data_IF_871043116331
#
_entry.id   IF_871043116331
#
_cell.length_a   1.000
_cell.length_b   1.000
_cell.length_c   1.000
_cell.angle_alpha   90.00
_cell.angle_beta   90.00
_cell.angle_gamma   90.00
#
_symmetry.space_group_name_H-M   'P 1'
#
loop_
_entity.id
_entity.type
_entity.pdbx_description
1 polymer ?
#
# COMPACT_ATOMS: atom_id res chain seq x y z
N UNK A 1 -22.74 18.09 -25.24
CA UNK A 1 -21.05 17.98 -24.62
C UNK A 1 -21.61 17.67 -23.13
N UNK A 2 -22.76 18.22 -22.50
CA UNK A 2 -23.27 17.73 -21.04
C UNK A 2 -24.06 16.26 -21.18
N UNK A 3 -24.91 15.80 -21.80
CA UNK A 3 -25.33 15.08 -22.50
C UNK A 3 -24.29 13.83 -22.76
N UNK A 4 -23.35 13.83 -22.72
CA UNK A 4 -22.17 12.81 -23.60
C UNK A 4 -21.16 12.71 -22.27
N UNK A 5 -20.76 13.43 -21.92
CA UNK A 5 -20.11 12.96 -20.19
C UNK A 5 -21.13 12.15 -19.56
N UNK A 6 -22.57 12.91 -18.91
CA UNK A 6 -23.34 12.12 -18.21
C UNK A 6 -23.68 10.71 -18.66
N UNK A 7 -23.19 10.06 -20.09
CA UNK A 7 -23.80 8.80 -20.60
C UNK A 7 -22.70 8.14 -20.01
N UNK A 8 -20.67 8.45 -20.42
CA UNK A 8 -19.45 8.21 -20.22
C UNK A 8 -19.65 7.87 -18.07
N UNK A 9 -20.09 8.61 -17.86
CA UNK A 9 -20.37 8.62 -15.87
C UNK A 9 -20.64 7.65 -15.71
N UNK A 10 -22.33 7.65 -16.69
CA UNK A 10 -22.93 5.99 -15.91
C UNK A 10 -21.92 5.15 -16.58
N UNK A 11 -21.25 4.97 -17.86
CA UNK A 11 -20.75 3.58 -18.07
C UNK A 11 -19.81 3.45 -17.08
N UNK A 12 -18.54 4.43 -16.74
CA UNK A 12 -17.70 4.80 -16.16
C UNK A 12 -17.83 3.57 -14.59
N UNK A 13 -19.21 4.53 -13.47
CA UNK A 13 -19.96 4.30 -12.42
C UNK A 13 -20.40 2.87 -12.73
N UNK A 14 -20.89 2.25 -13.70
CA UNK A 14 -21.45 0.74 -13.83
C UNK A 14 -19.98 -0.31 -14.02
N UNK A 15 -19.43 0.15 -14.41
CA UNK A 15 -17.83 -0.40 -14.53
C UNK A 15 -17.03 -0.64 -12.72
N UNK A 16 -17.24 0.77 -12.16
CA UNK A 16 -16.29 0.94 -10.47
C UNK A 16 -17.52 0.14 -9.71
N UNK A 17 -19.02 1.08 -9.86
CA UNK A 17 -19.72 0.18 -9.09
C UNK A 17 -20.56 -1.43 -9.15
N UNK A 18 -19.70 -2.11 -9.99
CA UNK A 18 -20.72 -3.15 -10.44
C UNK A 18 -21.02 -4.31 -9.49
N UNK A 19 -19.77 -4.48 -8.31
CA UNK A 19 -20.09 -5.35 -7.04
C UNK A 19 -20.82 -4.82 -6.31
N UNK A 20 -21.07 -3.71 -6.24
CA UNK A 20 -21.82 -3.15 -4.94
C UNK A 20 -23.84 -3.40 -5.52
N UNK A 21 -23.89 -3.45 -7.02
CA UNK A 21 -25.26 -4.07 -7.33
C UNK A 21 -25.39 -5.15 -7.58
N UNK A 22 -23.97 -6.17 -7.96
CA UNK A 22 -24.01 -7.12 -7.86
C UNK A 22 -23.29 -8.37 -7.24
N UNK A 23 -23.47 -8.14 -6.28
CA UNK A 23 -22.66 -8.48 -5.29
C UNK A 23 -21.93 -9.91 -5.53
N UNK A 24 -22.44 -10.77 -6.11
CA UNK A 24 -22.16 -12.62 -6.54
C UNK A 24 -21.29 -12.52 -7.96
N UNK A 25 -21.71 -11.54 -8.57
CA UNK A 25 -21.47 -11.02 -9.97
C UNK A 25 -19.68 -11.24 -9.91
N UNK A 26 -19.55 -11.88 -11.52
CA UNK A 26 -17.78 -11.80 -11.80
C UNK A 26 -17.60 -11.26 -12.68
N UNK A 27 -15.73 -11.02 -12.70
CA UNK A 27 -15.16 -9.91 -13.55
C UNK A 27 -15.83 -10.28 -14.90
N UNK A 28 -16.07 -11.40 -15.57
CA UNK A 28 -16.45 -11.63 -16.93
C UNK A 28 -17.77 -10.90 -17.02
N UNK A 29 -19.05 -11.37 -16.03
CA UNK A 29 -20.03 -10.49 -16.32
C UNK A 29 -20.18 -8.79 -15.91
N UNK A 30 -19.32 -8.61 -15.65
CA UNK A 30 -18.74 -6.79 -15.45
C UNK A 30 -18.05 -6.73 -16.52
N UNK A 31 -17.78 -7.01 -17.45
CA UNK A 31 -16.44 -6.72 -18.22
C UNK A 31 -17.80 -6.72 -19.54
N UNK A 32 -18.33 -8.08 -19.82
CA UNK A 32 -19.30 -8.25 -20.88
C UNK A 32 -20.77 -6.81 -20.65
N UNK A 33 -21.08 -6.60 -19.37
CA UNK A 33 -22.14 -5.87 -19.29
C UNK A 33 -21.36 -4.44 -19.80
N UNK A 34 -20.58 -4.01 -19.40
CA UNK A 34 -19.79 -2.62 -19.52
C UNK A 34 -19.40 -2.85 -20.98
N UNK A 35 -18.72 -3.65 -21.84
CA UNK A 35 -19.06 -3.61 -23.17
C UNK A 35 -20.16 -3.39 -24.28
N UNK A 36 -20.88 -4.26 -23.62
CA UNK A 36 -22.30 -4.26 -24.25
C UNK A 36 -22.85 -3.03 -24.12
N UNK A 37 -23.10 -1.68 -23.35
CA UNK A 37 -23.66 -0.67 -22.85
C UNK A 37 -21.97 0.16 -23.68
N UNK A 38 -21.15 0.29 -23.52
CA UNK A 38 -20.17 1.09 -24.37
C UNK A 38 -20.86 0.68 -25.57
N UNK A 39 -21.33 -0.46 -26.08
CA UNK A 39 -21.13 -0.81 -28.10
C UNK A 39 -22.57 -0.34 -28.02
N UNK A 40 -23.09 -0.16 -27.53
CA UNK A 40 -24.88 0.45 -27.97
C UNK A 40 -24.33 1.99 -27.42
N UNK A 41 -23.62 2.44 -26.95
CA UNK A 41 -23.52 4.28 -26.59
C UNK A 41 -22.63 4.50 -28.01
N UNK A 42 -21.70 3.50 -28.34
CA UNK A 42 -20.87 4.06 -30.01
C UNK A 42 -22.12 3.86 -31.47
N UNK A 43 -23.07 3.16 -31.35
CA UNK A 43 -24.00 3.40 -32.10
C UNK A 43 -24.44 5.03 -31.78
N UNK A 44 -24.74 5.84 -30.67
CA UNK A 44 -25.26 7.21 -30.86
C UNK A 44 -24.38 7.87 -31.42
N UNK A 45 -23.36 7.79 -31.70
CA UNK A 45 -22.03 8.57 -32.38
C UNK A 45 -22.13 8.62 -34.00
N UNK A 46 -22.48 9.80 -34.86
CA UNK A 46 -23.16 9.97 -36.23
C UNK A 46 -21.83 9.67 -36.49
N UNK A 47 -20.31 8.92 -36.50
CA UNK A 47 -19.18 8.79 -37.43
C UNK A 47 -19.42 8.63 -38.52
N UNK A 48 -20.18 8.16 -39.20
CA UNK A 48 -20.61 7.87 -40.80
C UNK A 48 -21.19 9.21 -41.27
N UNK A 49 -22.15 10.18 -40.43
CA UNK A 49 -22.04 11.47 -41.34
C UNK A 49 -21.62 12.35 -41.09
N UNK A 50 -20.27 12.23 -40.17
CA UNK A 50 -18.82 12.64 -40.18
C UNK A 50 -17.63 12.50 -40.04
N UNK A 51 -17.19 11.75 -40.95
CA UNK A 51 -16.12 10.71 -40.86
C UNK A 51 -14.73 11.26 -40.96
N UNK A 52 -14.62 12.49 -40.51
CA UNK A 52 -13.30 13.92 -40.57
C UNK A 52 -13.69 14.93 -39.88
N UNK A 53 -14.51 13.92 -38.24
CA UNK A 53 -14.74 14.93 -37.14
C UNK A 53 -13.99 14.27 -35.92
N UNK A 54 -12.67 15.09 -36.11
CA UNK A 54 -12.10 14.49 -34.45
C UNK A 54 -12.61 14.09 -33.21
N UNK A 55 -13.27 15.41 -33.14
CA UNK A 55 -14.50 15.38 -32.03
C UNK A 55 -15.02 13.92 -31.99
N UNK A 56 -16.03 13.36 -32.96
CA UNK A 56 -16.30 12.25 -33.40
C UNK A 56 -15.59 10.84 -32.86
N UNK A 57 -14.42 11.03 -33.95
CA UNK A 57 -13.33 10.32 -32.77
C UNK A 57 -13.23 9.65 -31.75
N UNK A 58 -12.67 11.08 -31.00
CA UNK A 58 -12.77 11.42 -29.72
C UNK A 58 -13.66 10.70 -29.02
N UNK A 59 -14.66 11.04 -29.12
CA UNK A 59 -16.09 10.48 -28.34
C UNK A 59 -16.22 8.67 -28.58
N UNK A 60 -15.90 8.51 -29.58
CA UNK A 60 -16.05 6.56 -30.07
C UNK A 60 -14.57 5.97 -29.38
N UNK A 61 -13.44 6.97 -29.19
CA UNK A 61 -12.47 6.57 -28.40
C UNK A 61 -12.76 6.28 -26.67
N UNK A 62 -13.13 7.68 -26.43
CA UNK A 62 -13.45 7.51 -24.74
C UNK A 62 -14.62 6.67 -24.38
N UNK A 63 -15.56 6.39 -25.02
CA UNK A 63 -16.61 5.01 -24.99
C UNK A 63 -15.64 3.71 -24.45
N UNK A 64 -15.00 3.40 -25.61
CA UNK A 64 -14.55 2.52 -25.73
C UNK A 64 -13.16 2.45 -24.73
N UNK A 65 -12.56 3.21 -24.56
CA UNK A 65 -11.84 3.40 -23.00
C UNK A 65 -12.13 3.66 -21.81
N UNK A 66 -13.51 3.52 -21.62
CA UNK A 66 -14.19 3.10 -20.21
C UNK A 66 -14.27 1.97 -19.98
N UNK A 67 -14.03 1.24 -20.88
CA UNK A 67 -13.86 -0.76 -20.69
C UNK A 67 -12.39 -0.36 -20.28
N UNK A 68 -12.07 -1.75 -19.20
CA UNK A 68 -11.15 -2.09 -18.82
C UNK A 68 -10.12 -2.88 -19.97
N UNK A 69 -10.25 -4.21 -20.50
CA UNK A 69 -9.54 -4.35 -21.85
C UNK A 69 -9.16 -2.78 -22.37
N UNK A 70 -7.75 -3.68 -23.64
CA UNK A 70 -7.37 -2.74 -24.52
C UNK A 70 -8.40 -3.62 -25.62
N UNK A 71 -8.75 -2.42 -26.48
CA UNK A 71 -9.28 -2.45 -27.78
C UNK A 71 -8.67 -1.51 -28.82
N UNK A 72 -8.49 -2.71 -30.23
CA UNK A 72 -7.94 -1.36 -30.61
C UNK A 72 -8.46 -1.23 -31.50
N UNK A 73 -9.80 -0.90 -31.71
CA UNK A 73 -10.82 0.15 -32.18
C UNK A 73 -10.51 1.97 -31.69
N UNK A 74 -10.48 1.14 -30.37
CA UNK A 74 -10.51 2.54 -28.96
C UNK A 74 -8.96 3.26 -29.76
N UNK A 75 -7.63 1.97 -30.07
CA UNK A 75 -6.61 2.90 -30.26
C UNK A 75 -6.90 3.41 -31.78
N UNK A 76 -7.30 2.96 -32.69
CA UNK A 76 -7.50 3.46 -34.25
C UNK A 76 -8.14 4.46 -33.99
N UNK A 77 -9.60 5.06 -33.31
CA UNK A 77 -10.37 5.95 -33.17
C UNK A 77 -9.60 7.26 -32.38
N UNK A 78 -8.54 7.08 -31.36
CA UNK A 78 -8.20 7.91 -31.01
C UNK A 78 -6.69 8.31 -31.98
N UNK A 79 -6.21 7.67 -32.33
CA UNK A 79 -4.99 8.51 -32.92
C UNK A 79 -5.72 8.92 -34.77
N UNK A 80 -7.15 8.87 -35.16
CA UNK A 80 -7.70 9.32 -36.45
C UNK A 80 -8.26 10.48 -35.66
N UNK A 81 -8.39 10.66 -33.92
CA UNK A 81 -8.62 12.15 -33.29
C UNK A 81 -7.61 13.51 -33.17
N UNK A 82 -6.64 12.63 -32.76
CA UNK A 82 -4.90 13.39 -32.55
C UNK A 82 -4.57 13.63 -33.99
N UNK A 83 -4.69 12.85 -35.45
CA UNK A 83 -4.31 13.01 -36.49
C UNK A 83 -4.97 14.22 -37.33
N UNK A 84 -6.26 14.70 -37.25
CA UNK A 84 -7.06 15.30 -37.74
C UNK A 84 -7.24 16.65 -36.73
N UNK A 85 -7.04 16.47 -35.20
CA UNK A 85 -6.92 17.77 -34.69
C UNK A 85 -6.56 17.27 -33.55
N UNK A 86 -4.85 18.02 -33.25
CA UNK A 86 -4.30 17.77 -32.33
C UNK A 86 -4.68 18.23 -30.79
N UNK A 87 -5.72 17.32 -29.72
CA UNK A 87 -5.82 18.09 -28.97
C UNK A 87 -5.43 17.16 -27.29
N UNK A 88 -5.31 18.15 -26.10
CA UNK A 88 -4.96 17.43 -24.84
C UNK A 88 -5.18 16.68 -24.78
N UNK A 89 -7.02 16.61 -24.68
CA UNK A 89 -7.58 15.45 -24.11
C UNK A 89 -7.52 14.10 -25.28
N UNK A 90 -7.19 14.44 -26.46
CA UNK A 90 -6.96 12.75 -27.14
C UNK A 90 -5.56 12.22 -27.07
N UNK A 91 -4.91 13.05 -26.86
CA UNK A 91 -3.67 12.88 -26.72
C UNK A 91 -3.68 12.50 -25.18
N UNK A 92 -4.34 12.56 -24.04
CA UNK A 92 -4.34 11.63 -22.90
C UNK A 92 -5.04 10.78 -23.02
N UNK A 93 -6.30 10.69 -23.91
CA UNK A 93 -7.29 9.19 -24.02
C UNK A 93 -6.33 8.25 -24.75
N UNK A 94 -5.72 8.44 -26.06
CA UNK A 94 -5.31 7.91 -26.18
C UNK A 94 -3.76 7.61 -25.63
N UNK A 95 -2.81 8.15 -25.12
CA UNK A 95 -2.24 7.63 -23.82
C UNK A 95 -2.89 6.66 -22.78
N UNK A 96 -3.97 6.55 -22.55
CA UNK A 96 -4.46 5.88 -21.24
C UNK A 96 -4.98 4.60 -22.04
N UNK A 97 -5.07 4.76 -23.22
CA UNK A 97 -5.66 3.49 -24.28
C UNK A 97 -4.37 2.67 -24.38
N UNK A 98 -3.18 3.30 -24.54
CA UNK A 98 -2.04 2.26 -25.09
C UNK A 98 -1.31 1.71 -23.48
N UNK A 99 -2.07 2.55 -22.56
CA UNK A 99 -1.19 2.10 -21.17
C UNK A 99 -1.59 0.52 -21.03
N UNK A 100 -3.15 -0.09 -21.30
CA UNK A 100 -3.29 -1.16 -21.56
C UNK A 100 -2.63 -1.99 -21.84
N UNK A 101 -1.48 -1.74 -22.84
CA UNK A 101 -0.84 -2.63 -23.75
C UNK A 101 0.71 -2.93 -22.69
N UNK A 102 1.10 -4.15 -22.71
CA UNK A 102 2.19 -4.39 -21.96
C UNK A 102 3.66 -3.61 -22.18
N UNK A 103 3.38 -2.80 -23.59
CA UNK A 103 4.71 -2.05 -24.12
C UNK A 103 4.00 -0.37 -23.65
N UNK A 104 4.34 0.46 -22.38
CA UNK A 104 4.05 1.71 -22.49
C UNK A 104 4.50 2.88 -22.48
N UNK A 105 5.84 2.42 -23.18
CA UNK A 105 6.42 3.83 -23.83
C UNK A 105 6.04 4.89 -24.65
N UNK A 106 4.81 4.31 -25.80
CA UNK A 106 3.84 4.82 -26.46
C UNK A 106 3.18 5.80 -25.75
N UNK A 107 2.57 5.17 -24.60
CA UNK A 107 1.63 5.39 -23.89
C UNK A 107 1.83 7.01 -23.06
N UNK A 108 3.41 6.92 -22.52
CA UNK A 108 4.19 7.83 -22.05
C UNK A 108 4.00 8.95 -22.93
N UNK A 109 4.74 8.67 -24.13
CA UNK A 109 5.13 10.10 -24.99
C UNK A 109 3.93 10.83 -25.76
N UNK A 110 2.34 9.50 -25.71
CA UNK A 110 0.94 10.39 -26.13
C UNK A 110 0.90 11.40 -24.37
N UNK A 111 1.07 10.99 -23.57
CA UNK A 111 0.71 11.75 -22.37
C UNK A 111 1.94 12.74 -22.17
N UNK A 112 2.70 13.10 -22.13
CA UNK A 112 3.71 14.29 -22.39
C UNK A 112 3.17 15.39 -23.94
N UNK A 113 2.83 14.59 -24.89
CA UNK A 113 2.11 14.97 -25.79
C UNK A 113 0.71 16.40 -25.67
N UNK A 114 0.21 15.57 -24.50
CA UNK A 114 -1.17 16.21 -23.74
C UNK A 114 -0.61 17.25 -22.67
N UNK A 115 0.82 17.07 -21.74
CA UNK A 115 0.99 18.22 -21.04
C UNK A 115 1.86 19.36 -22.24
N UNK A 116 1.94 18.93 -22.77
CA UNK A 116 2.65 20.35 -24.34
C UNK A 116 1.28 21.11 -24.41
N UNK A 117 0.57 20.11 -25.08
CA UNK A 117 -0.77 21.51 -25.09
C UNK A 117 -1.41 22.03 -23.82
N UNK A 118 -1.82 21.38 -22.91
CA UNK A 118 -2.34 21.57 -21.52
C UNK A 118 -2.06 21.12 -20.50
N UNK A 119 -1.65 21.56 -19.40
CA UNK A 119 -1.06 21.12 -18.02
C UNK A 119 -2.55 20.77 -16.93
N UNK A 120 -3.05 19.78 -17.37
CA UNK A 120 -3.95 18.89 -16.40
C UNK A 120 -3.71 18.17 -15.45
N UNK A 121 -4.58 18.27 -14.20
CA UNK A 121 -4.50 17.17 -13.30
C UNK A 121 -4.50 15.72 -13.35
N UNK A 122 -5.26 15.51 -14.48
CA UNK A 122 -5.02 14.36 -15.11
C UNK A 122 -4.50 13.83 -16.06
N UNK A 123 -3.86 14.74 -16.94
CA UNK A 123 -2.37 14.50 -17.31
C UNK A 123 -1.18 14.17 -16.70
N UNK A 124 -1.13 14.79 -15.67
CA UNK A 124 0.09 14.84 -14.75
C UNK A 124 0.00 13.61 -14.17
N UNK A 125 -1.09 13.45 -13.00
CA UNK A 125 -1.24 11.67 -11.99
C UNK A 125 -1.31 10.64 -13.40
N UNK A 126 -1.49 10.85 -14.60
CA UNK A 126 -1.91 10.10 -15.57
C UNK A 126 -0.48 9.49 -15.66
N UNK A 127 0.57 10.66 -16.54
CA UNK A 127 2.19 10.32 -16.56
C UNK A 127 2.51 9.82 -15.56
N UNK A 128 2.44 10.63 -13.88
CA UNK A 128 3.30 10.05 -12.82
C UNK A 128 3.02 8.62 -12.47
N UNK A 129 1.90 8.05 -12.75
CA UNK A 129 1.34 6.39 -12.64
C UNK A 129 2.27 5.95 -13.81
N UNK A 130 2.39 6.30 -14.93
CA UNK A 130 3.17 5.67 -16.13
C UNK A 130 4.52 5.71 -15.83
N UNK A 131 5.20 6.49 -14.87
CA UNK A 131 6.46 6.59 -14.81
C UNK A 131 6.95 5.64 -13.40
N UNK A 132 5.87 5.58 -12.59
CA UNK A 132 6.16 4.57 -11.70
C UNK A 132 6.16 3.11 -12.41
N UNK A 133 5.00 2.69 -13.14
CA UNK A 133 5.18 1.29 -13.49
C UNK A 133 5.98 1.13 -14.83
N UNK A 134 6.94 2.20 -14.92
CA UNK A 134 8.03 1.92 -16.00
C UNK A 134 9.23 1.62 -15.36
N UNK A 135 9.46 2.46 -13.65
CA UNK A 135 10.07 2.22 -12.94
C UNK A 135 10.11 0.65 -12.37
N UNK A 136 9.07 0.15 -12.17
CA UNK A 136 9.26 -1.36 -11.65
C UNK A 136 9.98 -2.03 -12.53
N UNK A 137 10.26 -1.82 -14.00
CA UNK A 137 10.68 -2.82 -15.01
C UNK A 137 12.08 -2.13 -15.61
N UNK A 138 12.66 -0.86 -15.37
CA UNK A 138 13.77 -0.59 -15.46
C UNK A 138 14.88 -1.09 -14.44
N UNK A 139 16.40 -0.75 -15.42
CA UNK A 139 17.37 -1.97 -14.32
C UNK A 139 18.06 -0.91 -13.69
N UNK A 140 18.31 0.09 -14.48
CA UNK A 140 19.70 0.78 -14.56
C UNK A 140 19.42 2.32 -13.32
N UNK A 141 20.08 1.69 -12.56
CA UNK A 141 19.89 2.77 -11.04
C UNK A 141 19.96 4.35 -11.19
N UNK A 142 20.31 5.08 -12.45
CA UNK A 142 20.29 6.31 -12.53
C UNK A 142 18.47 6.93 -13.33
N UNK A 143 18.01 6.09 -14.45
CA UNK A 143 17.10 6.50 -14.64
C UNK A 143 15.91 6.27 -13.36
N UNK A 144 16.52 4.80 -12.46
CA UNK A 144 15.61 4.80 -11.80
C UNK A 144 15.13 6.11 -10.80
N UNK A 145 16.29 6.87 -10.59
CA UNK A 145 16.20 7.83 -9.61
C UNK A 145 15.13 9.08 -10.29
N UNK A 146 15.76 9.29 -11.59
CA UNK A 146 15.42 10.18 -12.08
C UNK A 146 13.60 10.48 -13.03
N UNK A 147 13.03 8.84 -12.67
CA UNK A 147 11.89 8.76 -13.26
C UNK A 147 11.00 9.00 -11.76
N UNK A 148 11.69 8.36 -10.81
CA UNK A 148 11.19 8.58 -9.35
C UNK A 148 10.82 9.41 -8.82
N UNK A 149 12.34 11.00 -9.18
CA UNK A 149 11.81 11.77 -8.99
C UNK A 149 10.73 12.66 -9.75
N UNK A 150 10.37 12.78 -11.17
CA UNK A 150 9.78 13.51 -12.03
C UNK A 150 8.11 12.76 -12.21
N UNK A 151 7.98 11.13 -11.46
CA UNK A 151 6.78 10.92 -10.88
C UNK A 151 6.01 11.66 -9.61
N UNK A 152 7.03 11.97 -8.48
CA UNK A 152 6.53 12.23 -7.23
C UNK A 152 6.16 13.95 -7.53
N UNK A 153 6.83 14.47 -8.88
CA UNK A 153 6.90 15.92 -8.69
C UNK A 153 5.60 16.01 -9.45
N UNK A 154 5.22 15.40 -10.28
CA UNK A 154 3.73 15.41 -11.22
C UNK A 154 2.63 15.27 -10.44
N UNK A 155 3.10 13.90 -9.33
CA UNK A 155 2.09 13.76 -8.39
C UNK A 155 1.65 14.95 -7.44
N UNK A 156 2.53 15.75 -7.22
CA UNK A 156 2.36 17.00 -6.17
C UNK A 156 1.65 17.93 -7.09
N UNK A 157 1.75 18.14 -8.09
CA UNK A 157 1.83 19.13 -9.07
C UNK A 157 0.34 18.82 -9.63
N UNK A 158 -0.21 17.16 -9.99
CA UNK A 158 -1.61 17.61 -9.52
C UNK A 158 -2.30 17.34 -8.60
N UNK A 159 -2.42 17.17 -7.55
CA UNK A 159 -2.87 17.56 -6.28
C UNK A 159 -2.91 19.14 -6.19
N UNK A 160 -1.54 19.72 -6.38
CA UNK A 160 -1.99 21.08 -6.69
C UNK A 160 -3.19 22.37 -7.45
N UNK A 161 -3.27 21.16 -8.94
CA UNK A 161 -3.49 21.81 -9.60
C UNK A 161 -5.28 21.65 -9.57
N UNK A 162 -5.83 19.90 -9.16
CA UNK A 162 -6.89 19.77 -8.78
C UNK A 162 -6.84 19.41 -7.06
N UNK A 163 -7.25 19.68 -6.16
CA UNK A 163 -7.47 19.30 -4.93
C UNK A 163 -8.58 18.41 -4.74
N UNK A 164 -9.43 19.01 -5.34
CA UNK A 164 -10.73 17.50 -5.16
C UNK A 164 -10.74 16.26 -5.66
N UNK A 165 -9.48 16.04 -6.59
CA UNK A 165 -9.21 15.11 -7.49
C UNK A 165 -8.84 13.92 -6.74
N UNK A 166 -9.72 12.65 -6.02
CA UNK A 166 -9.46 11.66 -5.62
C UNK A 166 -8.03 10.66 -6.17
N UNK A 167 -8.54 10.49 -7.29
CA UNK A 167 -7.13 10.03 -8.34
C UNK A 167 -5.66 10.53 -8.28
N UNK A 168 -5.75 11.83 -7.98
CA UNK A 168 -4.60 12.47 -8.03
C UNK A 168 -3.93 12.46 -6.72
N UNK A 169 -4.85 12.25 -5.87
CA UNK A 169 -4.20 12.17 -4.13
C UNK A 169 -3.99 10.66 -4.14
N UNK A 170 -4.67 9.76 -4.50
CA UNK A 170 -4.10 8.47 -4.52
C UNK A 170 -2.39 8.27 -5.33
N UNK A 171 -2.66 9.01 -6.80
CA UNK A 171 -1.24 8.94 -7.41
C UNK A 171 -0.25 9.37 -6.49
N UNK A 172 -0.66 10.73 -5.61
CA UNK A 172 0.31 11.21 -5.14
C UNK A 172 0.98 10.53 -3.12
N UNK A 173 0.13 9.51 -2.80
CA UNK A 173 -0.05 8.93 -1.67
C UNK A 173 1.07 7.56 -1.85
N UNK A 174 0.34 7.36 -3.28
CA UNK A 174 1.69 5.93 -3.79
C UNK A 174 2.95 6.59 -4.09
N UNK A 175 3.33 8.17 -4.33
CA UNK A 175 4.45 8.05 -4.64
C UNK A 175 5.39 8.71 -3.52
N UNK A 176 4.40 8.87 -2.45
CA UNK A 176 5.39 9.06 -1.05
C UNK A 176 5.59 7.79 -0.47
N UNK A 177 4.69 6.77 -0.56
CA UNK A 177 4.84 5.31 0.21
C UNK A 177 5.80 5.02 -0.64
N UNK A 178 6.14 5.31 -1.88
CA UNK A 178 7.39 4.48 -2.64
C UNK A 178 8.56 5.48 -2.22
N UNK A 179 8.73 6.86 -1.91
CA UNK A 179 9.63 7.38 -1.76
C UNK A 179 9.89 7.34 -0.02
N UNK A 180 9.31 6.80 0.90
CA UNK A 180 9.57 6.42 2.35
C UNK A 180 10.58 5.15 2.17
N UNK A 181 9.96 4.44 1.14
CA UNK A 181 11.11 2.65 0.99
C UNK A 181 12.41 3.15 0.96
N UNK A 182 12.46 4.25 -0.58
CA UNK A 182 13.79 4.17 -0.91
C UNK A 182 14.72 5.35 -0.43
N UNK A 183 14.04 5.92 0.73
CA UNK A 183 14.81 6.67 1.25
C UNK A 183 15.29 5.86 2.88
N UNK A 184 15.33 4.31 2.78
CA UNK A 184 15.38 3.67 3.87
C UNK A 184 14.67 3.67 5.60
N UNK A 185 13.05 4.68 5.00
CA UNK A 185 12.24 4.17 6.04
C UNK A 185 13.23 5.86 7.31
N UNK A 186 13.63 6.61 6.91
CA UNK A 186 14.29 7.20 7.67
C UNK A 186 13.29 8.58 7.89
N UNK A 187 12.08 8.57 7.32
CA UNK A 187 12.01 9.27 7.52
C UNK A 187 9.98 9.27 7.56
N UNK A 188 9.49 8.89 8.91
CA UNK A 188 8.32 8.59 9.21
C UNK A 188 7.46 9.58 8.50
N UNK A 189 7.22 10.67 8.54
CA UNK A 189 6.64 11.52 7.99
C UNK A 189 5.59 11.57 6.65
N UNK A 190 6.94 11.07 5.67
CA UNK A 190 6.46 10.42 4.51
C UNK A 190 5.11 9.32 4.37
N UNK A 191 5.52 8.33 5.55
CA UNK A 191 3.94 7.46 6.05
C UNK A 191 2.81 7.43 6.22
N UNK A 192 3.32 9.04 7.10
CA UNK A 192 2.20 9.47 7.74
C UNK A 192 1.49 10.02 5.91
N UNK A 193 2.18 11.17 5.81
CA UNK A 193 1.44 11.82 4.50
C UNK A 193 0.74 11.19 4.02
N UNK A 194 1.53 9.95 3.30
CA UNK A 194 0.92 8.82 2.41
C UNK A 194 -0.32 8.02 2.85
N UNK A 195 -0.45 8.13 4.39
CA UNK A 195 -1.81 7.52 4.37
C UNK A 195 -3.12 8.53 4.47
N UNK A 196 -2.08 9.66 5.02
CA UNK A 196 -3.43 11.22 4.53
C UNK A 196 -3.56 11.42 3.20
N UNK A 197 -2.75 11.28 2.29
CA UNK A 197 -3.10 11.26 0.82
C UNK A 197 -4.25 10.55 0.44
N UNK A 198 -4.10 8.70 1.22
CA UNK A 198 -5.10 7.73 0.85
C UNK A 198 -6.21 8.33 1.16
N UNK A 199 -6.60 8.34 2.54
CA UNK A 199 -7.69 9.16 3.23
C UNK A 199 -8.23 10.25 2.31
N UNK A 200 -7.41 11.09 1.89
CA UNK A 200 -7.89 12.50 1.17
C UNK A 200 -8.43 12.09 -0.02
N UNK A 201 -8.02 10.84 -1.11
CA UNK A 201 -8.16 10.29 -2.18
C UNK A 201 -9.53 9.53 -2.15
N UNK A 202 -10.11 9.10 -1.29
CA UNK A 202 -11.57 8.15 -0.93
C UNK A 202 -12.24 9.03 -0.37
N UNK A 203 -12.09 10.03 -0.06
CA UNK A 203 -13.40 11.39 0.45
C UNK A 203 -13.69 12.04 -0.71
N UNK A 204 -12.46 12.06 -1.67
CA UNK A 204 -13.06 12.54 -3.03
C UNK A 204 -13.83 11.66 -3.96
N UNK A 205 -14.59 12.37 -4.70
CA UNK A 205 -15.85 11.39 -5.41
C UNK A 205 -15.84 10.37 -5.52
N UNK A 206 -16.06 9.17 -6.69
CA UNK A 206 -15.70 7.82 -6.30
C UNK A 206 -15.04 6.78 -5.90
N UNK A 207 -13.89 7.61 -6.30
CA UNK A 207 -12.66 7.08 -5.73
C UNK A 207 -12.26 5.46 -4.67
N UNK A 208 -13.53 5.60 -3.67
CA UNK A 208 -13.73 4.65 -2.61
C UNK A 208 -13.88 3.11 -3.53
N UNK A 209 -14.51 2.79 -4.62
CA UNK A 209 -14.57 2.20 -5.85
C UNK A 209 -13.53 1.23 -6.22
N UNK A 210 -12.49 2.05 -5.84
CA UNK A 210 -10.84 1.76 -6.77
C UNK A 210 -10.35 0.44 -6.06
N UNK A 211 -10.23 -0.67 -6.74
CA UNK A 211 -9.72 -1.65 -5.83
C UNK A 211 -8.36 -1.52 -5.45
N UNK A 212 -7.28 -0.89 -6.66
CA UNK A 212 -5.89 -0.60 -6.53
C UNK A 212 -5.70 0.43 -5.26
N UNK A 213 -6.42 1.25 -5.49
CA UNK A 213 -6.71 2.72 -4.03
C UNK A 213 -6.29 1.79 -2.64
N UNK A 214 -7.77 0.71 -2.54
CA UNK A 214 -7.69 0.15 -1.09
C UNK A 214 -6.54 -0.98 -0.74
N UNK A 215 -5.69 -1.27 -1.92
CA UNK A 215 -4.58 -2.30 -2.15
C UNK A 215 -3.33 -1.53 -1.41
N UNK A 216 -3.80 -0.64 -2.16
CA UNK A 216 -2.42 0.57 -1.39
C UNK A 216 -2.68 0.95 -0.37
N UNK A 217 -3.45 1.47 0.04
CA UNK A 217 -3.76 2.16 1.54
C UNK A 217 -3.73 0.85 2.68
N UNK A 218 -4.08 -0.16 2.31
CA UNK A 218 -4.59 -0.91 3.32
C UNK A 218 -2.39 -1.66 3.64
N UNK A 219 -1.63 -1.61 2.51
CA UNK A 219 -0.49 -2.03 2.54
C UNK A 219 0.21 -0.52 3.97
N UNK A 220 -0.38 0.41 3.11
CA UNK A 220 0.45 1.68 4.39
C UNK A 220 -0.10 1.70 5.48
N UNK A 221 -1.47 1.76 5.36
CA UNK A 221 -2.00 1.56 7.38
C UNK A 221 -1.45 0.21 8.09
N UNK A 222 -0.83 -1.13 7.31
CA UNK A 222 -0.66 -1.81 8.00
C UNK A 222 1.09 -1.38 8.65
N UNK A 223 1.74 -1.31 7.48
CA UNK A 223 2.96 -0.79 7.61
C UNK A 223 3.30 -0.06 8.99
N UNK A 224 2.30 0.99 8.87
CA UNK A 224 2.09 2.27 9.96
C UNK A 224 1.58 1.25 11.58
N UNK A 225 1.06 -0.32 11.44
CA UNK A 225 0.59 -0.83 12.35
C UNK A 225 -0.93 0.09 12.20
N UNK A 226 -1.45 0.76 12.01
CA UNK A 226 -3.01 0.92 11.96
C UNK A 226 -3.77 0.02 11.42
N UNK A 227 -3.51 -1.09 12.16
CA UNK A 227 -4.58 -2.95 11.70
C UNK A 227 -5.99 -2.38 11.48
N UNK A 228 -6.99 -1.56 12.40
CA UNK A 228 -8.20 -1.44 12.16
C UNK A 228 -8.55 -0.59 10.62
N UNK A 229 -7.73 0.24 10.49
CA UNK A 229 -7.57 0.64 8.33
C UNK A 229 -7.06 0.17 7.48
N UNK A 230 -5.87 -0.49 8.08
CA UNK A 230 -5.48 -1.87 6.86
C UNK A 230 -6.55 -3.10 6.79
N UNK A 231 -7.09 -3.82 7.38
CA UNK A 231 -7.75 -4.27 7.08
C UNK A 231 -9.33 -4.09 6.74
N UNK A 232 -9.82 -2.99 7.08
CA UNK A 232 -10.93 -2.04 6.26
C UNK A 232 -11.06 -2.23 4.80
N UNK A 233 -9.65 -1.60 4.19
CA UNK A 233 -9.00 -1.28 3.04
C UNK A 233 -9.07 -2.92 2.61
N UNK A 234 -8.50 -3.48 2.80
CA UNK A 234 -8.05 -4.93 2.12
C UNK A 234 -9.73 -5.41 2.42
N UNK A 235 -10.51 -5.46 3.07
CA UNK A 235 -11.64 -6.03 2.96
C UNK A 235 -12.17 -5.33 1.61
N UNK A 236 -12.25 -3.83 1.58
CA UNK A 236 -12.84 -3.45 0.49
C UNK A 236 -12.06 -3.86 -0.75
N UNK A 237 -10.72 -3.93 -0.67
CA UNK A 237 -9.92 -4.48 -2.01
C UNK A 237 -11.05 -5.46 -2.78
N UNK A 238 -10.95 -6.59 -1.45
CA UNK A 238 -11.52 -7.52 -1.89
C UNK A 238 -12.98 -7.89 -2.89
N UNK A 239 -13.60 -6.41 -1.94
CA UNK A 239 -15.33 -6.63 -2.58
C UNK A 239 -15.20 -5.53 -4.13
N UNK A 240 -13.84 -5.13 -4.27
CA UNK A 240 -14.47 -4.51 -5.62
C UNK A 240 -12.85 -5.32 -6.34
N UNK A 241 -12.65 -6.18 -6.20
CA UNK A 241 -11.91 -7.25 -7.07
C UNK A 241 -12.08 -8.54 -6.78
N UNK A 242 -12.94 -9.26 -6.85
CA UNK A 242 -13.79 -10.40 -6.46
C UNK A 242 -13.01 -11.35 -6.96
N UNK A 243 -12.49 -11.60 -8.14
CA UNK A 243 -11.44 -12.03 -9.36
C UNK A 243 -10.09 -12.33 -8.70
N UNK A 244 -9.83 -11.35 -7.64
CA UNK A 244 -8.23 -11.47 -6.93
C UNK A 244 -6.83 -11.01 -8.19
N UNK A 245 -7.66 -10.40 -9.34
CA UNK A 245 -6.83 -10.07 -10.53
C UNK A 245 -5.37 -9.44 -9.73
N UNK A 246 -5.34 -8.59 -8.90
CA UNK A 246 -4.72 -8.05 -7.97
C UNK A 246 -3.91 -8.48 -6.95
N UNK A 247 -3.98 -9.63 -6.12
CA UNK A 247 -3.92 -10.15 -5.28
C UNK A 247 -4.41 -10.14 -3.76
N UNK A 248 -5.55 -9.63 -3.71
CA UNK A 248 -5.73 -8.43 -2.86
C UNK A 248 -6.84 -9.32 -1.59
N UNK A 249 -6.81 -10.62 -2.09
CA UNK A 249 -7.25 -12.08 -1.04
C UNK A 249 -6.01 -12.62 -0.05
N UNK A 250 -4.55 -12.57 -0.91
CA UNK A 250 -3.49 -13.32 -0.61
C UNK A 250 -3.28 -11.75 0.93
N UNK A 251 -3.51 -10.87 0.35
CA UNK A 251 -2.60 -10.18 1.48
C UNK A 251 -3.89 -10.05 2.82
N UNK A 252 -4.73 -10.14 2.73
CA UNK A 252 -6.22 -9.79 3.69
C UNK A 252 -5.82 -11.04 4.39
N UNK A 253 -6.12 -12.15 3.86
CA UNK A 253 -5.47 -13.56 4.28
C UNK A 253 -4.45 -13.34 5.15
N UNK A 254 -2.84 -13.04 4.36
CA UNK A 254 -1.73 -12.83 5.38
C UNK A 254 -2.26 -11.68 6.31
N UNK A 255 -2.55 -10.96 6.49
CA UNK A 255 -2.58 -9.99 7.60
C UNK A 255 -3.26 -10.96 8.79
N UNK A 256 -4.79 -11.08 8.29
CA UNK A 256 -5.41 -11.77 9.08
C UNK A 256 -4.50 -13.33 10.46
N UNK A 257 -4.38 -14.02 9.44
CA UNK A 257 -3.48 -14.92 10.02
C UNK A 257 -2.13 -14.39 10.54
N UNK A 258 -1.89 -13.43 10.85
CA UNK A 258 -0.42 -12.83 11.45
C UNK A 258 -1.19 -12.05 12.57
N UNK A 259 -2.04 -11.32 12.64
CA UNK A 259 -2.71 -10.64 13.78
C UNK A 259 -3.23 -11.71 14.47
N UNK A 260 -3.59 -12.79 14.33
CA UNK A 260 -4.47 -14.18 15.14
C UNK A 260 -3.44 -14.87 15.82
N UNK A 261 -2.05 -14.80 14.62
CA UNK A 261 -0.79 -15.89 15.31
C UNK A 261 -0.48 -14.66 16.81
N UNK A 262 -0.35 -13.13 16.58
CA UNK A 262 0.04 -12.53 17.36
C UNK A 262 -0.31 -12.49 18.68
N UNK A 263 -1.77 -12.45 18.53
CA UNK A 263 -2.88 -12.87 19.57
C UNK A 263 -2.94 -13.36 19.98
N UNK A 264 -2.87 -14.95 19.55
CA UNK A 264 -3.09 -15.91 20.01
C UNK A 264 -1.58 -16.33 21.20
N UNK A 265 -0.60 -15.95 20.27
CA UNK A 265 0.89 -15.88 21.02
C UNK A 265 0.87 -15.19 22.48
N UNK A 266 0.43 -13.96 22.31
CA UNK A 266 0.29 -13.18 23.50
C UNK A 266 -0.76 -13.89 24.67
N UNK A 267 -1.41 -14.52 24.34
CA UNK A 267 -2.34 -14.92 24.98
C UNK A 267 -2.47 -16.61 25.75
N UNK A 268 -1.47 -16.72 25.10
CA UNK A 268 -0.59 -18.41 25.87
C UNK A 268 0.87 -18.58 25.84
N UNK A 269 1.30 -17.22 25.99
CA UNK A 269 2.62 -17.11 26.33
C UNK A 269 3.38 -17.33 25.14
N UNK A 270 3.27 -17.99 24.00
CA UNK A 270 4.00 -18.74 22.78
C UNK A 270 3.81 -19.59 23.12
N UNK A 271 2.88 -20.77 23.65
CA UNK A 271 2.53 -22.24 23.90
C UNK A 271 3.89 -22.63 25.12
N UNK A 272 4.59 -21.83 25.94
CA UNK A 272 4.94 -22.30 26.69
C UNK A 272 4.56 -22.95 28.19
N UNK A 273 5.50 -23.65 28.53
CA UNK A 273 4.34 -24.94 29.66
C UNK A 273 4.98 -23.78 30.69
N UNK A 274 4.12 -23.94 32.28
CA UNK A 274 4.79 -22.94 33.12
C UNK A 274 5.59 -23.32 33.90
N UNK A 275 6.06 -24.47 33.99
CA UNK A 275 7.76 -24.99 34.49
C UNK A 275 8.86 -23.69 33.60
N UNK A 276 8.34 -23.63 32.30
CA UNK A 276 9.65 -22.50 31.59
C UNK A 276 9.13 -21.50 31.40
N UNK A 277 8.10 -21.18 32.31
CA UNK A 277 7.93 -19.71 32.17
C UNK A 277 8.37 -19.38 33.55
N UNK A 278 8.53 -20.57 34.42
CA UNK A 278 9.04 -19.99 35.58
C UNK A 278 10.73 -19.81 35.89
N UNK A 279 10.92 -20.70 35.20
CA UNK A 279 12.68 -20.83 34.43
C UNK A 279 12.78 -19.36 34.22
N UNK A 280 12.08 -18.80 33.02
CA UNK A 280 12.50 -17.67 32.50
C UNK A 280 12.44 -16.36 33.37
N UNK A 281 11.41 -16.49 34.18
CA UNK A 281 11.01 -15.49 35.16
C UNK A 281 12.19 -14.85 36.04
N UNK A 282 12.58 -16.55 36.02
CA UNK A 282 14.47 -16.24 37.13
C UNK A 282 15.54 -16.28 36.95
N UNK A 283 15.08 -16.32 35.48
CA UNK A 283 16.67 -16.20 34.52
C UNK A 283 16.55 -14.92 34.03
N UNK A 284 15.71 -14.22 33.59
CA UNK A 284 15.72 -12.53 33.23
C UNK A 284 16.99 -11.82 34.32
N UNK A 285 18.03 -11.62 33.83
CA UNK A 285 18.90 -11.00 34.66
C UNK A 285 18.87 -10.10 35.77
N UNK A 286 18.78 -10.22 36.93
CA UNK A 286 18.94 -9.50 38.41
C UNK A 286 19.71 -8.13 38.33
N UNK A 287 20.69 -8.02 36.80
CA UNK A 287 22.15 -7.37 36.77
C UNK A 287 21.78 -7.56 35.18
N UNK A 288 20.87 -6.13 34.95
CA UNK A 288 20.49 -5.47 33.50
C UNK A 288 21.48 -5.10 32.57
N UNK A 289 22.68 -4.46 33.55
CA UNK A 289 23.64 -4.10 32.53
C UNK A 289 24.70 -4.69 31.78
N UNK A 290 24.38 -6.31 31.97
CA UNK A 290 25.87 -6.98 31.30
C UNK A 290 24.63 -7.30 29.79
N UNK A 291 23.31 -7.45 29.81
CA UNK A 291 22.26 -7.90 28.71
C UNK A 291 21.49 -6.49 28.21
N UNK A 292 21.63 -5.01 28.49
CA UNK A 292 21.14 -3.32 28.16
C UNK A 292 22.50 -3.35 27.55
N UNK A 293 22.71 -2.90 26.26
CA UNK A 293 23.66 -1.93 25.69
C UNK A 293 23.19 -0.62 25.90
N UNK A 294 21.94 -0.21 25.98
CA UNK A 294 21.92 1.23 25.77
C UNK A 294 21.76 1.42 27.74
N UNK A 295 23.14 2.02 28.03
CA UNK A 295 23.15 2.52 29.51
C UNK A 295 23.06 3.91 29.49
N UNK A 296 22.78 4.54 28.67
CA UNK A 296 21.85 6.25 29.09
C UNK A 296 20.89 5.70 29.17
N UNK A 297 19.58 4.86 28.86
CA UNK A 297 18.07 4.69 29.13
C UNK A 297 18.25 4.36 30.62
N UNK A 298 16.72 4.22 31.22
CA UNK A 298 16.36 3.80 32.21
C UNK A 298 15.62 2.86 31.90
N UNK A 299 16.26 1.65 32.48
CA UNK A 299 16.01 0.30 32.23
C UNK A 299 14.31 -0.10 33.19
N UNK A 300 13.12 -0.83 32.67
CA UNK A 300 12.20 -0.84 32.71
C UNK A 300 12.12 -3.01 32.87
N UNK A 301 11.51 -3.55 33.93
CA UNK A 301 11.50 -5.03 33.82
C UNK A 301 10.23 -5.26 33.65
N UNK A 302 9.50 -4.19 33.73
CA UNK A 302 7.89 -4.50 33.38
C UNK A 302 7.00 -3.92 32.47
N UNK A 303 6.25 -4.67 31.72
CA UNK A 303 5.47 -3.96 30.41
C UNK A 303 4.78 -2.93 31.04
N UNK A 304 3.94 -3.08 32.15
CA UNK A 304 3.29 -1.86 32.85
C UNK A 304 3.62 -0.75 32.98
N UNK A 305 5.00 -0.12 33.50
CA UNK A 305 6.17 0.89 33.47
C UNK A 305 5.72 1.39 31.98
N UNK A 306 5.28 0.90 30.46
CA UNK A 306 5.44 1.03 29.47
C UNK A 306 4.05 1.93 29.47
N UNK A 307 4.24 3.38 28.79
CA UNK A 307 2.52 3.87 28.44
C UNK A 307 3.01 3.58 26.56
N UNK A 308 1.37 3.51 26.16
CA UNK A 308 1.28 3.62 24.72
C UNK A 308 1.57 4.60 23.75
N UNK A 309 2.38 4.80 23.05
CA UNK A 309 3.27 5.45 22.40
C UNK A 309 4.69 5.17 22.45
N UNK A 310 5.19 6.67 22.43
CA UNK A 310 6.59 6.47 22.23
C UNK A 310 7.58 6.53 23.72
N UNK A 311 8.25 5.91 24.10
CA UNK A 311 8.87 6.06 25.44
C UNK A 311 10.23 6.22 25.30
N UNK A 312 10.02 7.75 25.12
CA UNK A 312 11.87 7.93 25.37
C UNK A 312 12.94 8.25 26.32
N UNK A 313 13.86 7.42 26.29
CA UNK A 313 15.23 7.43 27.49
C UNK A 313 14.56 6.06 27.83
N UNK A 314 13.47 5.34 27.78
CA UNK A 314 13.59 3.77 28.33
C UNK A 314 13.91 3.04 27.77
N UNK A 315 14.61 1.62 28.46
CA UNK A 315 14.59 0.91 27.83
C UNK A 315 13.93 -0.91 28.51
N UNK A 316 13.60 -1.14 27.87
CA UNK A 316 12.95 -2.56 28.18
C UNK A 316 14.05 -4.15 28.34
N UNK A 317 13.79 -4.88 29.29
CA UNK A 317 14.47 -5.75 28.72
C UNK A 317 13.50 -7.02 29.24
N UNK A 318 13.70 -8.31 28.19
CA UNK A 318 12.39 -9.24 27.96
C UNK A 318 12.72 -10.61 27.50
N UNK A 319 12.19 -11.59 27.99
CA UNK A 319 12.48 -12.77 26.99
C UNK A 319 11.78 -13.06 25.69
N UNK A 320 12.38 -14.05 24.58
CA UNK A 320 11.59 -14.09 23.69
C UNK A 320 11.09 -15.59 23.84
N UNK A 321 9.54 -15.26 24.07
CA UNK A 321 9.08 -16.69 23.87
C UNK A 321 8.38 -17.49 22.76
N UNK A 322 8.14 -16.85 21.37
CA UNK A 322 8.09 -17.21 20.20
C UNK A 322 8.04 -16.67 19.46
N UNK A 323 8.19 -16.67 18.35
CA UNK A 323 8.49 -16.36 17.07
C UNK A 323 7.28 -16.61 15.56
N UNK A 324 7.38 -15.07 15.49
CA UNK A 324 5.57 -15.37 14.37
C UNK A 324 6.26 -15.34 13.44
N UNK A 325 6.12 -16.22 12.34
CA UNK A 325 6.24 -16.75 10.66
C UNK A 325 5.11 -15.55 10.27
N UNK A 326 4.84 -15.19 9.40
CA UNK A 326 4.38 -15.07 8.05
C UNK A 326 4.82 -14.56 6.71
N UNK A 327 4.26 -14.55 5.60
CA UNK A 327 4.97 -14.94 4.11
C UNK A 327 5.77 -13.58 4.02
N UNK A 328 5.80 -12.57 4.07
CA UNK A 328 6.02 -11.17 3.86
C UNK A 328 7.57 -10.74 4.19
N UNK A 329 7.78 -11.42 5.69
CA UNK A 329 9.26 -11.68 6.08
C UNK A 329 9.29 -10.19 7.12
N UNK A 330 8.74 -9.39 6.88
CA UNK A 330 8.60 -8.00 7.50
C UNK A 330 7.59 -7.32 8.24
N UNK A 331 7.15 -7.25 9.15
CA UNK A 331 8.20 -6.99 10.30
C UNK A 331 8.47 -8.80 10.72
N UNK A 332 9.76 -8.28 11.27
CA UNK A 332 10.58 -9.51 12.43
C UNK A 332 10.15 -9.80 13.65
N UNK A 333 8.92 -10.53 13.76
CA UNK A 333 8.15 -10.44 14.36
C UNK A 333 8.19 -11.83 15.66
N UNK A 334 7.55 -11.21 16.88
CA UNK A 334 8.30 -12.55 17.63
C UNK A 334 7.10 -12.35 19.10
N UNK A 335 6.78 -12.97 20.09
CA UNK A 335 6.61 -12.62 21.45
C UNK A 335 7.46 -12.39 22.54
N UNK A 336 7.50 -11.59 23.06
CA UNK A 336 8.45 -11.27 24.71
C UNK A 336 7.52 -11.28 25.55
N UNK A 337 8.10 -11.94 26.55
CA UNK A 337 7.99 -11.42 28.07
C UNK A 337 8.43 -10.99 28.95
N UNK A 338 8.00 -10.54 30.30
CA UNK A 338 8.93 -9.87 30.76
C UNK A 338 9.09 -10.57 32.15
N UNK A 339 9.49 -10.16 33.44
CA UNK A 339 9.81 -10.77 34.93
C UNK A 339 8.90 -11.19 35.58
N UNK A 340 7.42 -10.39 34.89
CA UNK A 340 6.10 -10.61 35.37
C UNK A 340 5.62 -11.67 34.80
N UNK A 341 5.85 -12.27 33.84
CA UNK A 341 4.82 -13.23 33.11
C UNK A 341 4.36 -12.37 32.42
N UNK A 342 4.23 -11.16 31.90
CA UNK A 342 3.01 -10.58 30.82
C UNK A 342 3.96 -10.80 29.29
N UNK A 343 3.00 -10.72 28.30
CA UNK A 343 3.60 -10.97 26.96
C UNK A 343 3.20 -9.71 25.84
N UNK A 344 4.43 -9.50 25.63
CA UNK A 344 3.71 -8.33 24.34
C UNK A 344 4.15 -8.70 22.72
N UNK A 345 4.03 -8.24 21.83
CA UNK A 345 4.49 -8.59 20.60
C UNK A 345 5.56 -8.20 20.29
N UNK A 346 6.81 -8.28 19.67
CA UNK A 346 7.98 -7.59 19.37
C UNK A 346 7.64 -7.47 17.79
N UNK A 347 7.51 -6.15 17.05
CA UNK A 347 8.07 -6.21 15.55
C UNK A 347 8.91 -5.52 15.41
N UNK A 348 10.18 -5.25 14.52
CA UNK A 348 11.33 -5.12 14.24
C UNK A 348 11.39 -5.31 12.49
N UNK A 349 11.23 -3.60 11.88
CA UNK A 349 11.51 -3.45 10.29
C UNK A 349 12.90 -3.05 10.29
N UNK A 350 13.11 -3.17 9.31
CA UNK A 350 13.76 -2.59 8.44
C UNK A 350 15.39 -3.59 8.71
N UNK A 351 14.69 -4.97 9.42
CA UNK A 351 15.95 -6.08 9.19
C UNK A 351 16.38 -6.76 7.80
N UNK A 352 17.72 -7.02 7.91
CA UNK A 352 17.70 -8.04 6.39
C UNK A 352 17.19 -9.47 7.12
N UNK A 353 17.55 -10.69 5.70
CA UNK A 353 16.76 -11.72 6.12
C UNK A 353 17.43 -12.54 6.99
N UNK A 354 18.89 -12.31 7.02
CA UNK A 354 19.00 -13.23 8.22
C UNK A 354 19.20 -12.65 10.17
N UNK A 355 19.09 -11.45 9.67
CA UNK A 355 17.85 -10.89 11.59
C UNK A 355 16.76 -12.03 11.66
N UNK A 356 16.90 -12.84 13.20
CA UNK A 356 16.37 -13.40 13.63
C UNK A 356 16.80 -13.77 14.99
N UNK A 357 15.31 -13.89 15.87
CA UNK A 357 15.33 -14.09 17.08
C UNK A 357 14.35 -15.46 17.18
N UNK A 358 15.05 -16.19 18.41
CA UNK A 358 15.13 -17.76 18.88
C UNK A 358 14.30 -18.01 20.45
N UNK A 359 13.59 -18.79 20.36
CA UNK A 359 12.82 -18.90 22.12
C UNK A 359 14.02 -18.62 23.00
N UNK A 360 14.17 -18.01 24.13
CA UNK A 360 15.00 -17.68 25.07
C UNK A 360 15.86 -17.16 24.72
N UNK A 361 16.34 -16.50 23.86
CA UNK A 361 17.02 -15.34 23.70
C UNK A 361 16.71 -13.64 24.73
N UNK A 362 17.24 -13.43 25.14
CA UNK A 362 16.95 -11.98 25.98
C UNK A 362 17.09 -10.62 25.12
N UNK A 363 16.23 -9.95 24.83
CA UNK A 363 16.14 -8.97 23.90
C UNK A 363 16.18 -7.88 25.05
N UNK A 364 16.89 -6.59 24.52
CA UNK A 364 16.72 -5.21 25.16
C UNK A 364 16.37 -4.78 23.54
N UNK A 365 15.06 -3.49 24.60
CA UNK A 365 14.67 -2.42 23.27
C UNK A 365 14.69 -1.26 23.77
N UNK A 366 15.59 -0.06 22.77
CA UNK A 366 15.60 1.37 23.56
C UNK A 366 14.43 1.75 22.64
N UNK A 367 14.15 2.83 23.42
CA UNK A 367 12.87 3.83 23.24
C UNK A 367 11.85 2.94 22.66
N UNK A 368 10.85 1.81 23.39
CA UNK A 368 10.09 1.14 22.67
C UNK A 368 8.53 2.36 22.49
N UNK A 369 8.19 1.99 21.02
CA UNK A 369 6.84 2.22 20.80
C UNK A 369 6.07 1.54 20.76
N UNK A 370 5.02 1.66 22.01
CA UNK A 370 4.15 0.46 22.01
C UNK A 370 2.92 1.00 21.82
N UNK A 371 2.19 -0.11 20.58
CA UNK A 371 0.84 0.13 20.01
C UNK A 371 0.15 -0.76 20.72
N UNK A 372 -1.19 -0.29 20.99
CA UNK A 372 -2.08 -1.08 21.42
C UNK A 372 -4.16 -1.39 20.96
N UNK A 373 -3.96 -2.69 20.67
CA UNK A 373 -4.82 -3.03 19.80
C UNK A 373 -6.04 -3.80 20.71
N UNK A 374 -7.25 -3.28 20.26
CA UNK A 374 -8.20 -3.41 21.49
C UNK A 374 -9.53 -3.78 20.95
N UNK A 375 -10.23 -4.73 20.98
CA UNK A 375 -11.24 -5.62 20.32
C UNK A 375 -11.26 -5.03 18.83
N UNK A 376 -10.12 -5.46 18.29
CA UNK A 376 -10.17 -5.69 16.81
C UNK A 376 -10.38 -6.73 16.68
N UNK A 377 -11.74 -6.78 14.91
CA UNK A 377 -12.42 -7.80 14.67
C UNK A 377 -12.10 -8.10 13.14
N UNK A 378 -11.30 -9.48 13.19
CA UNK A 378 -10.80 -10.13 12.14
C UNK A 378 -12.25 -10.96 11.33
N UNK A 379 -12.08 -10.76 10.24
CA UNK A 379 -12.51 -11.27 9.27
C UNK A 379 -12.83 -12.89 9.43
N UNK A 380 -14.04 -13.53 10.16
CA UNK A 380 -14.35 -14.80 10.16
C UNK A 380 -14.19 -15.39 11.33
N UNK A 381 -13.59 -14.29 12.46
CA UNK A 381 -13.00 -15.01 13.52
C UNK A 381 -13.35 -13.87 14.71
N UNK A 382 -12.99 -14.14 16.52
CA UNK A 382 -13.32 -13.45 17.14
C UNK A 382 -12.82 -12.01 17.23
N UNK A 383 -13.35 -11.25 18.17
CA UNK A 383 -12.31 -10.20 18.58
C UNK A 383 -11.06 -10.51 19.07
N UNK A 384 -9.61 -9.74 18.76
CA UNK A 384 -8.51 -9.83 19.26
C UNK A 384 -7.92 -8.50 20.48
N UNK A 385 -7.91 -8.87 21.23
CA UNK A 385 -6.41 -7.49 21.84
C UNK A 385 -5.36 -8.05 22.21
N UNK A 386 -3.97 -7.09 22.27
CA UNK A 386 -2.96 -7.67 22.36
C UNK A 386 -2.15 -6.20 22.37
N UNK A 387 -1.13 -5.97 22.99
CA UNK A 387 -0.43 -4.97 22.80
C UNK A 387 1.13 -5.33 22.15
N UNK A 388 1.49 -4.62 21.16
CA UNK A 388 3.09 -4.60 20.28
C UNK A 388 3.86 -3.28 20.88
N UNK A 389 5.07 -3.64 20.52
CA UNK A 389 6.31 -2.74 20.69
C UNK A 389 6.89 -2.79 18.97
N UNK A 390 6.69 -1.63 18.49
CA UNK A 390 7.27 -1.42 17.41
C UNK A 390 8.73 -1.41 17.72
N UNK A 391 9.67 -1.55 16.63
CA UNK A 391 11.13 -0.95 16.24
C UNK A 391 11.12 -0.71 15.02
N UNK A 392 11.26 0.27 14.73
CA UNK A 392 11.71 0.72 13.18
C UNK A 392 12.91 0.27 12.66
N UNK A 393 13.57 0.62 13.77
CA UNK A 393 15.40 0.16 12.61
C UNK A 393 15.46 -0.42 13.98
N UNK A 394 16.42 -1.78 13.70
CA UNK A 394 17.08 -3.29 14.59
C UNK A 394 18.28 -2.63 14.94
N UNK A 395 18.88 -1.86 14.79
CA UNK A 395 19.93 -0.78 16.04
C UNK A 395 19.36 -0.62 17.61
N UNK A 396 18.23 -0.76 17.49
CA UNK A 396 17.28 -0.12 18.67
C UNK A 396 16.97 -1.25 19.45
N UNK A 397 17.11 -2.68 18.66
CA UNK A 397 17.19 -3.86 19.74
C UNK A 397 18.42 -4.39 20.11
N UNK A 398 18.64 -4.74 20.95
CA UNK A 398 19.84 -5.98 21.58
C UNK A 398 19.26 -7.38 21.31
N UNK A 399 19.87 -8.44 20.93
CA UNK A 399 19.76 -9.51 21.48
C UNK A 399 20.85 -10.32 21.97
N UNK A 400 20.80 -10.90 22.90
CA UNK A 400 21.29 -11.57 24.09
C UNK A 400 22.70 -10.58 24.73
N UNK A 401 22.61 -9.75 25.07
CA UNK A 401 23.60 -8.22 25.04
C UNK A 401 24.47 -7.19 24.06
N UNK A 402 24.23 -7.80 22.34
CA UNK A 402 24.67 -7.62 21.39
C UNK A 402 23.67 -6.89 20.45
N UNK A 403 24.20 -5.69 20.46
CA UNK A 403 23.65 -5.00 18.93
C UNK A 403 23.33 -5.82 17.60
N UNK A 404 22.51 -5.33 16.50
CA UNK A 404 22.51 -6.62 15.12
C UNK A 404 23.82 -6.00 14.04
N UNK A 405 24.29 -6.79 13.50
CA UNK A 405 25.80 -6.20 13.63
C UNK A 405 25.06 -5.80 11.85
N UNK A 406 25.59 -4.61 10.77
CA UNK A 406 25.57 -4.10 10.05
C UNK A 406 24.52 -5.09 8.83
N UNK A 407 25.29 -6.04 8.34
CA UNK A 407 24.44 -7.07 7.57
C UNK A 407 23.82 -7.97 8.24
N UNK A 408 23.03 -7.28 9.35
CA UNK A 408 21.09 -7.62 9.63
C UNK A 408 20.52 -6.71 9.72
N UNK A 409 21.03 -5.24 9.13
CA UNK A 409 20.13 -4.56 9.03
C UNK A 409 19.44 -4.55 7.20
N UNK A 410 18.63 -4.44 6.90
CA UNK A 410 18.31 -3.98 5.08
C UNK A 410 19.09 -2.35 4.74
N UNK A 411 19.34 -2.69 3.89
CA UNK A 411 20.18 -1.99 3.40
C UNK A 411 19.15 -0.78 2.84
N UNK A 412 20.06 0.53 3.33
CA UNK A 412 19.27 1.84 3.05
C UNK A 412 18.44 1.86 1.59
N UNK A 413 19.03 1.26 0.39
CA UNK A 413 17.89 0.67 -0.98
C UNK A 413 17.11 -0.64 -0.69
N UNK A 414 16.28 -0.65 -0.72
CA UNK A 414 15.06 -1.56 -1.14
C UNK A 414 15.13 -2.48 -2.49
N UNK A 415 15.15 -3.60 -2.83
CA UNK A 415 15.24 -4.05 -4.15
C UNK A 415 13.72 -4.14 -3.64
N UNK A 416 13.00 -3.27 -5.37
CA UNK A 416 11.59 -2.64 -4.88
C UNK A 416 10.91 -4.31 -5.87
N UNK A 417 11.06 -5.68 -5.67
CA UNK A 417 10.34 -6.68 -6.06
C UNK A 417 9.86 -7.48 -5.27
N UNK A 418 9.57 -6.59 -4.00
CA UNK A 418 8.92 -7.31 -2.89
C UNK A 418 7.66 -6.55 -2.53
N UNK A 419 7.47 -5.38 -2.72
CA UNK A 419 6.06 -4.65 -2.21
C UNK A 419 5.25 -5.26 -3.11
#
# INVERSE_FOLDING_TARGET
>A
MEVFESKIDELVSLRDGYFEKYPDGTEVERVKIVREKALLLLEDVPLSEFPRSAERYLQCGRILNACVAYDPRCEEFLSKAVKLDPDALAWLELGICLSKKPDIQFAIECVECSLELERTSRALYTLSMLLRAKLMNTSDPAERVELRKKSSQLAHEAVGLDPDSGAAHSCLGNSLFLEFFNTGQMDSSLLSQACDEYRLALRCGKEYRNADLHLNAGAAFRYEENYPEALEHLQLAVKYDPSDVIGSHSRLSSLTHFLSSIAAGVQNTGGLRAKRIAEYKASLPANLSSVNPFTASRVVTTFTELSVGANAGVAVVARVVSTIAHDEGVPVASIIMDVEGDCVALCVYNCAQTFSFFVGDTVAVADPHVIEVKDLELPNSSKISFRSIRVPNPSKVSRNGNLPKPTQMAPSHLKISAL
#
